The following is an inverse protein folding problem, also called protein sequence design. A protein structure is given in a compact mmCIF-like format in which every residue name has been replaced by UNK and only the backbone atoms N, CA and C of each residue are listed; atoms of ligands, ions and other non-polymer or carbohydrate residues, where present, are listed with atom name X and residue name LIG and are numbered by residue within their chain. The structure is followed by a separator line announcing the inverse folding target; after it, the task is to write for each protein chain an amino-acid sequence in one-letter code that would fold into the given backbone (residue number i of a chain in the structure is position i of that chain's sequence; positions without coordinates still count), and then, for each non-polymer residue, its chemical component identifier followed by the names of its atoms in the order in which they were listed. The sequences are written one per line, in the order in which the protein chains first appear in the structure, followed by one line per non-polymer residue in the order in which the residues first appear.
data_IF_001693331140
#
_entry.id   IF_001693331140
#
_cell.length_a   1.000
_cell.length_b   1.000
_cell.length_c   1.000
_cell.angle_alpha   90.00
_cell.angle_beta   90.00
_cell.angle_gamma   90.00
#
_symmetry.space_group_name_H-M   'P 1'
#
loop_
_entity.id
_entity.type
_entity.pdbx_description
1 polymer ?
#
# COMPACT_ATOMS: atom_id res chain seq x y z
N UNK A 1 -5.19 3.88 -16.89
CA UNK A 1 -6.50 3.80 -16.17
C UNK A 1 -6.85 4.12 -15.04
N UNK A 2 -5.59 4.13 -14.14
CA UNK A 2 -6.36 4.59 -12.77
C UNK A 2 -6.63 6.29 -12.96
N UNK A 3 -5.93 7.13 -13.13
CA UNK A 3 -5.88 8.72 -13.84
C UNK A 3 -7.41 8.78 -14.53
N UNK A 4 -7.80 8.15 -15.02
CA UNK A 4 -9.38 7.88 -16.04
C UNK A 4 -10.31 7.84 -14.94
N UNK A 5 -10.46 6.80 -14.02
CA UNK A 5 -11.07 6.26 -13.42
C UNK A 5 -11.75 7.93 -12.05
N UNK A 6 -10.40 8.10 -11.82
CA UNK A 6 -10.10 9.39 -10.71
C UNK A 6 -10.69 10.59 -11.61
N UNK A 7 -10.44 10.81 -12.48
CA UNK A 7 -11.26 11.72 -13.47
C UNK A 7 -12.74 11.69 -13.84
N UNK A 8 -13.10 10.49 -14.00
CA UNK A 8 -14.71 10.58 -13.86
C UNK A 8 -15.31 10.18 -12.81
N UNK A 9 -14.66 9.95 -11.87
CA UNK A 9 -15.32 9.99 -10.93
C UNK A 9 -15.26 11.50 -10.03
N UNK A 10 -14.15 12.74 -10.37
CA UNK A 10 -14.48 14.24 -10.11
C UNK A 10 -15.65 14.74 -11.07
N UNK A 11 -15.57 13.76 -12.60
CA UNK A 11 -16.75 15.05 -13.26
C UNK A 11 -18.01 14.38 -13.13
N UNK A 12 -18.20 13.51 -12.12
CA UNK A 12 -19.59 12.91 -11.58
C UNK A 12 -20.05 12.05 -12.65
N UNK A 13 -18.97 11.39 -13.71
CA UNK A 13 -19.64 10.55 -14.45
C UNK A 13 -19.50 8.75 -13.97
N UNK A 14 -19.22 8.75 -12.39
CA UNK A 14 -19.39 7.58 -12.07
C UNK A 14 -20.08 7.74 -10.77
N UNK A 15 -21.08 6.83 -10.82
CA UNK A 15 -21.55 6.65 -9.27
C UNK A 15 -21.54 5.38 -8.60
N UNK A 16 -21.45 5.49 -7.32
CA UNK A 16 -21.57 4.04 -7.03
C UNK A 16 -23.21 3.05 -6.03
N UNK A 17 -23.41 2.14 -6.40
CA UNK A 17 -24.36 1.82 -5.48
C UNK A 17 -24.53 2.05 -4.14
N UNK A 18 -25.45 2.17 -3.38
CA UNK A 18 -25.42 2.74 -2.20
C UNK A 18 -25.73 1.07 -1.18
N UNK A 19 -25.77 0.25 -2.00
CA UNK A 19 -26.52 -1.19 -0.96
C UNK A 19 -24.90 -2.08 -1.45
N UNK A 20 -23.89 -2.38 -0.11
CA UNK A 20 -23.08 -2.88 -0.27
C UNK A 20 -23.35 -4.64 -0.46
N UNK A 21 -22.88 -5.13 -1.66
CA UNK A 21 -22.69 -6.38 -1.53
C UNK A 21 -21.25 -7.61 -1.37
N UNK A 22 -21.27 -8.17 -0.07
CA UNK A 22 -20.22 -8.61 -0.46
C UNK A 22 -19.94 -9.24 -1.69
N UNK A 23 -18.76 -9.09 -2.27
CA UNK A 23 -18.31 -9.54 -3.63
C UNK A 23 -17.19 -10.39 -3.36
N UNK A 24 -17.69 -12.03 -3.53
CA UNK A 24 -17.09 -13.49 -3.18
C UNK A 24 -16.29 -13.58 -4.67
N UNK A 25 -16.87 -12.94 -5.26
CA UNK A 25 -16.69 -13.01 -7.38
C UNK A 25 -15.29 -11.73 -7.31
N UNK A 26 -14.82 -10.94 -6.63
CA UNK A 26 -13.57 -10.76 -6.90
C UNK A 26 -12.24 -10.98 -6.63
N UNK A 27 -11.86 -11.67 -7.80
CA UNK A 27 -10.44 -12.64 -7.41
C UNK A 27 -9.51 -12.19 -6.99
N UNK A 28 -8.45 -12.79 -7.95
CA UNK A 28 -7.26 -12.45 -8.47
C UNK A 28 -7.37 -10.42 -9.23
N UNK A 29 -6.43 -9.87 -8.95
CA UNK A 29 -6.36 -8.82 -9.66
C UNK A 29 -6.18 -9.22 -11.31
N UNK A 30 -6.68 -8.56 -12.11
CA UNK A 30 -5.72 -7.99 -13.47
C UNK A 30 -4.36 -7.88 -13.31
N UNK A 31 -3.34 -8.69 -13.70
CA UNK A 31 -1.90 -8.46 -14.20
C UNK A 31 -1.54 -9.12 -15.19
N UNK A 32 -0.51 -8.58 -15.69
CA UNK A 32 0.60 -9.22 -16.56
C UNK A 32 1.01 -10.46 -16.40
N UNK A 33 1.99 -11.26 -17.64
CA UNK A 33 2.11 -12.67 -17.11
C UNK A 33 3.32 -12.46 -16.77
N UNK A 34 4.31 -11.42 -16.59
CA UNK A 34 5.52 -11.29 -16.07
C UNK A 34 5.12 -10.27 -14.89
N UNK A 35 5.93 -9.83 -13.68
CA UNK A 35 6.70 -10.92 -13.20
C UNK A 35 6.39 -12.30 -13.14
N UNK A 36 6.73 -13.10 -12.90
CA UNK A 36 6.77 -14.24 -12.39
C UNK A 36 6.91 -14.72 -10.71
N UNK A 37 6.10 -14.47 -10.15
CA UNK A 37 5.52 -14.95 -8.92
C UNK A 37 6.60 -16.37 -8.21
N UNK A 38 6.76 -15.83 -6.93
CA UNK A 38 8.05 -16.76 -6.34
C UNK A 38 7.86 -16.62 -5.08
N UNK A 39 8.16 -17.39 -4.33
CA UNK A 39 7.96 -17.51 -2.32
C UNK A 39 8.95 -16.64 -1.99
N UNK A 40 8.75 -15.64 -1.02
CA UNK A 40 9.83 -14.76 -0.86
C UNK A 40 11.17 -15.13 -0.15
N UNK A 41 11.30 -16.15 0.03
CA UNK A 41 13.15 -17.01 -0.47
C UNK A 41 13.82 -17.35 -1.34
N UNK A 42 12.86 -17.04 -2.61
CA UNK A 42 13.25 -17.64 -3.95
C UNK A 42 13.65 -16.41 -4.55
N UNK A 43 12.91 -15.02 -4.50
CA UNK A 43 13.00 -13.61 -4.67
C UNK A 43 14.49 -13.26 -4.71
N UNK A 44 15.22 -13.10 -5.36
CA UNK A 44 16.97 -12.63 -5.66
C UNK A 44 17.11 -11.38 -4.44
N UNK A 45 18.04 -11.49 -3.88
CA UNK A 45 18.23 -10.17 -2.88
C UNK A 45 19.90 -10.17 -3.52
N UNK A 46 19.91 -8.51 -3.65
CA UNK A 46 21.59 -8.12 -4.59
C UNK A 46 21.57 -6.82 -3.64
N UNK A 47 23.08 -6.22 -3.64
CA UNK A 47 23.64 -5.59 -2.95
C UNK A 47 23.09 -4.02 -4.06
N UNK A 48 22.65 -3.14 -3.51
CA UNK A 48 22.28 -1.39 -3.69
C UNK A 48 23.59 -1.04 -4.14
N UNK A 49 24.83 -1.53 -3.86
CA UNK A 49 26.17 -0.63 -4.64
C UNK A 49 26.72 -1.54 -5.81
N UNK A 50 25.81 -2.03 -6.79
CA UNK A 50 26.05 -2.44 -7.81
C UNK A 50 24.53 -2.14 -9.10
N UNK A 51 24.51 -1.90 -9.82
CA UNK A 51 23.68 -1.66 -10.80
C UNK A 51 22.41 -2.79 -10.80
N UNK A 52 22.95 -3.77 -11.01
CA UNK A 52 22.37 -5.14 -10.83
C UNK A 52 21.33 -5.31 -9.44
N UNK A 53 21.99 -4.61 -8.63
CA UNK A 53 21.16 -4.28 -7.22
C UNK A 53 20.56 -3.37 -7.18
N UNK A 54 20.46 -2.24 -7.90
CA UNK A 54 19.37 -1.39 -7.94
C UNK A 54 18.56 -1.21 -8.84
N UNK A 55 18.71 -2.07 -9.80
CA UNK A 55 17.85 -2.85 -11.11
C UNK A 55 16.41 -3.54 -10.04
N UNK A 56 16.96 -4.71 -9.32
CA UNK A 56 16.67 -5.02 -8.46
C UNK A 56 15.58 -4.64 -6.94
N UNK A 57 16.27 -3.71 -6.38
CA UNK A 57 15.43 -2.95 -5.75
C UNK A 57 14.19 -2.60 -6.58
N UNK A 58 14.63 -1.76 -7.04
CA UNK A 58 13.37 -0.65 -8.06
C UNK A 58 12.31 -1.41 -8.90
N UNK A 59 13.04 -2.66 -9.25
CA UNK A 59 11.96 -3.87 -10.04
C UNK A 59 11.08 -3.92 -8.37
N UNK A 60 11.52 -4.39 -7.43
CA UNK A 60 10.91 -5.16 -6.70
C UNK A 60 9.44 -3.68 -5.62
N UNK A 61 10.19 -2.38 -5.55
CA UNK A 61 9.44 -1.31 -5.38
C UNK A 61 8.29 -1.22 -6.63
N UNK A 62 8.61 -1.62 -7.30
CA UNK A 62 7.84 -1.44 -8.75
C UNK A 62 6.20 -2.42 -8.81
N UNK A 63 7.13 -3.13 -8.18
CA UNK A 63 5.89 -4.41 -7.98
C UNK A 63 5.05 -4.47 -6.85
N UNK A 64 5.89 -3.88 -5.61
CA UNK A 64 5.05 -2.72 -4.58
C UNK A 64 3.78 -2.36 -5.08
N UNK A 65 4.16 -1.26 -5.31
CA UNK A 65 3.44 0.24 -6.44
C UNK A 65 2.29 -0.97 -7.49
N UNK A 66 2.34 -1.37 -8.24
CA UNK A 66 1.69 -2.23 -9.24
C UNK A 66 0.18 -3.05 -8.25
N UNK A 67 0.94 -3.49 -6.97
CA UNK A 67 0.01 -4.07 -6.05
C UNK A 67 -0.93 -3.13 -5.06
N UNK A 68 -0.51 -1.91 -4.61
CA UNK A 68 -1.17 -1.19 -3.84
C UNK A 68 -1.87 -0.34 -4.56
N UNK A 69 -1.54 -0.38 -5.97
CA UNK A 69 -3.13 0.31 -7.03
C UNK A 69 -4.05 -0.76 -7.38
N UNK A 70 -3.89 -2.06 -7.16
CA UNK A 70 -4.73 -2.92 -7.19
C UNK A 70 -5.38 -3.00 -5.59
N UNK A 71 -4.73 -2.93 -4.53
CA UNK A 71 -5.42 -2.66 -3.43
C UNK A 71 -6.25 -1.74 -2.95
N UNK A 72 -6.32 -0.21 -3.43
CA UNK A 72 -6.74 0.99 -3.36
C UNK A 72 -7.64 0.85 -4.21
N UNK A 73 -8.09 0.11 -5.49
CA UNK A 73 -9.16 -0.13 -6.45
C UNK A 73 -10.31 -1.21 -5.48
N UNK A 74 -9.10 -2.13 -4.97
CA UNK A 74 -10.14 -3.35 -4.62
C UNK A 74 -10.50 -2.90 -3.43
N UNK A 75 -9.92 -2.08 -2.38
CA UNK A 75 -10.70 -1.05 -1.53
C UNK A 75 -11.96 -0.20 -1.63
N UNK A 76 -12.06 0.31 -2.94
CA UNK A 76 -13.57 0.79 -3.29
C UNK A 76 -14.36 0.09 -3.45
N UNK A 77 -14.23 -0.88 -4.73
CA UNK A 77 -14.52 -1.97 -4.46
C UNK A 77 -15.77 -2.99 -4.03
N UNK A 78 -14.86 -3.35 -2.60
CA UNK A 78 -15.13 -3.95 -1.48
C UNK A 78 -16.35 -3.59 -0.33
N UNK A 79 -15.50 -1.85 0.15
CA UNK A 79 -15.84 -1.59 1.13
C UNK A 79 -16.41 -0.11 0.71
N UNK A 80 -16.28 0.79 -0.67
CA UNK A 80 -16.87 1.81 -1.03
C UNK A 80 -18.72 2.09 -0.11
N UNK A 81 -19.04 0.88 -0.45
CA UNK A 81 -20.67 0.86 0.53
C UNK A 81 -20.79 0.24 1.53
N UNK A 82 -19.55 -0.21 2.67
CA UNK A 82 -19.99 -0.97 3.61
C UNK A 82 -20.18 -0.07 4.98
N UNK A 83 -21.25 -0.79 5.47
CA UNK A 83 -22.16 -0.81 6.51
C UNK A 83 -21.74 0.56 7.76
N UNK A 84 -20.02 -0.20 8.12
CA UNK A 84 -19.11 1.01 8.80
C UNK A 84 -18.98 2.09 8.59
N UNK A 85 -19.06 2.42 7.62
CA UNK A 85 -18.61 3.72 6.38
C UNK A 85 -20.07 4.42 6.61
N UNK A 86 -20.40 5.89 7.60
CA UNK A 86 -21.11 6.58 7.47
C UNK A 86 -21.55 6.99 6.19
N UNK A 87 -23.12 6.66 5.53
CA UNK A 87 -23.80 7.09 4.49
C UNK A 87 -23.32 8.46 3.66
N UNK A 88 -23.10 9.63 4.54
CA UNK A 88 -22.20 11.16 4.08
C UNK A 88 -21.13 10.71 4.31
N UNK A 89 -20.49 9.88 4.35
CA UNK A 89 -19.01 9.75 4.50
C UNK A 89 -18.65 8.39 3.31
N UNK A 90 -19.14 7.92 3.00
CA UNK A 90 -18.79 7.11 2.06
C UNK A 90 -18.31 7.79 0.32
N UNK A 91 -18.69 9.01 0.14
CA UNK A 91 -18.15 9.39 -0.82
C UNK A 91 -16.56 10.07 -1.36
N UNK A 92 -16.37 10.46 0.57
CA UNK A 92 -15.23 11.08 0.86
C UNK A 92 -14.27 9.65 1.21
N UNK A 93 -15.05 8.32 1.41
CA UNK A 93 -13.77 7.16 1.46
C UNK A 93 -13.32 6.56 0.24
N UNK A 94 -14.32 6.43 -0.86
CA UNK A 94 -14.04 6.73 -2.22
C UNK A 94 -13.25 7.27 -2.66
N UNK A 95 -13.39 8.28 -2.84
CA UNK A 95 -12.42 9.54 -3.01
C UNK A 95 -10.79 9.74 -2.40
N UNK A 96 -10.79 9.08 -1.29
CA UNK A 96 -9.34 9.16 -0.64
C UNK A 96 -8.97 7.68 -1.43
N UNK A 97 -9.30 6.86 -1.73
CA UNK A 97 -8.59 5.46 -2.29
C UNK A 97 -9.05 5.63 -3.74
N UNK A 98 -9.23 6.09 -4.04
CA UNK A 98 -8.88 6.67 -5.82
C UNK A 98 -7.87 7.53 -5.72
N UNK A 99 -8.05 8.20 -4.83
CA UNK A 99 -6.53 9.44 -5.23
C UNK A 99 -5.34 8.53 -4.93
N UNK A 100 -5.15 7.57 -3.50
CA UNK A 100 -4.49 6.68 -3.11
C UNK A 100 -3.79 5.87 -4.64
N UNK A 101 -4.67 5.17 -5.22
CA UNK A 101 -4.64 4.16 -6.61
C UNK A 101 -3.77 5.07 -7.78
N UNK A 102 -4.19 6.27 -7.87
CA UNK A 102 -4.05 7.62 -8.69
C UNK A 102 -2.34 7.95 -8.84
N UNK A 103 -1.77 7.96 -7.12
CA UNK A 103 -0.77 8.08 -7.14
C UNK A 103 0.26 7.16 -6.95
N UNK A 104 -0.41 5.81 -6.80
CA UNK A 104 0.23 4.59 -7.17
C UNK A 104 0.70 4.11 -7.82
N UNK A 105 -0.30 4.70 -9.18
CA UNK A 105 -0.51 4.85 -10.38
C UNK A 105 0.97 5.44 -11.25
N UNK A 106 1.35 7.08 -10.67
CA UNK A 106 2.29 7.56 -10.88
C UNK A 106 3.47 6.93 -10.59
N UNK A 107 3.62 6.42 -9.03
CA UNK A 107 4.60 6.22 -8.59
C UNK A 107 5.48 4.80 -9.67
N UNK A 108 4.25 3.47 -9.66
CA UNK A 108 4.57 2.72 -10.88
C UNK A 108 5.04 2.88 -11.74
N UNK A 109 4.58 4.32 -12.42
CA UNK A 109 5.44 4.87 -13.92
C UNK A 109 6.49 5.04 -13.47
N UNK A 110 6.78 6.39 -12.38
CA UNK A 110 8.00 6.79 -12.37
C UNK A 110 9.05 5.75 -12.36
N UNK A 111 8.67 4.45 -11.48
CA UNK A 111 10.12 3.64 -11.11
C UNK A 111 10.40 2.75 -12.32
N UNK A 112 9.15 2.73 -12.91
CA UNK A 112 9.32 1.70 -14.20
C UNK A 112 10.05 2.54 -15.66
N UNK A 113 10.15 3.68 -15.65
CA UNK A 113 10.24 4.67 -16.48
C UNK A 113 12.08 4.87 -16.36
N UNK A 114 12.58 4.49 -14.72
CA UNK A 114 13.48 4.58 -14.58
C UNK A 114 14.10 3.20 -14.52
N UNK A 115 13.52 2.37 -14.28
CA UNK A 115 13.69 0.52 -14.46
C UNK A 115 14.24 0.50 -16.34
N UNK A 116 13.95 1.19 -17.13
CA UNK A 116 14.01 1.21 -18.61
C UNK A 116 15.49 2.20 -18.93
N UNK A 117 15.74 3.43 -18.25
CA UNK A 117 16.98 4.15 -18.26
C UNK A 117 18.33 3.28 -17.57
N UNK A 118 17.24 2.22 -17.07
CA UNK A 118 19.06 0.93 -16.07
C UNK A 118 18.93 -0.12 -17.39
N UNK A 119 18.32 0.06 -18.47
CA UNK A 119 18.11 -1.09 -19.52
C UNK A 119 17.66 -2.61 -19.18
N UNK A 120 16.30 -2.50 -17.98
CA UNK A 120 15.64 -3.14 -17.54
C UNK A 120 14.09 -2.95 -17.81
N UNK A 121 13.32 -3.11 -16.88
CA UNK A 121 11.59 -3.12 -17.12
C UNK A 121 11.05 -3.78 -16.04
N UNK A 122 9.85 -3.57 -15.34
CA UNK A 122 8.83 -4.16 -14.79
C UNK A 122 8.76 -5.67 -15.41
N UNK A 123 8.71 -6.68 -14.54
CA UNK A 123 8.76 -8.24 -15.31
C UNK A 123 9.89 -8.86 -15.42
N UNK A 124 10.87 -8.13 -15.26
CA UNK A 124 12.10 -8.71 -15.74
C UNK A 124 12.62 -9.97 -14.89
N UNK A 125 12.78 -9.43 -13.51
CA UNK A 125 12.91 -10.55 -12.74
C UNK A 125 11.62 -10.57 -11.43
N UNK A 126 11.67 -11.88 -11.09
CA UNK A 126 10.73 -12.65 -10.12
C UNK A 126 10.55 -11.56 -9.05
N UNK A 127 9.00 -11.82 -8.22
CA UNK A 127 8.17 -10.83 -7.41
C UNK A 127 7.48 -12.11 -6.56
N UNK A 128 7.15 -11.53 -5.46
CA UNK A 128 6.68 -12.05 -4.83
C UNK A 128 5.23 -11.58 -4.49
N UNK A 129 4.01 -12.50 -4.10
CA UNK A 129 2.78 -12.08 -3.97
C UNK A 129 2.24 -11.85 -2.29
N UNK A 130 3.07 -11.22 -1.66
CA UNK A 130 2.57 -11.23 -0.09
C UNK A 130 1.73 -10.04 -0.13
N UNK A 131 1.95 -9.14 -0.52
CA UNK A 131 0.84 -7.95 -0.47
C UNK A 131 -0.75 -8.10 -1.21
N UNK A 132 -0.92 -8.90 -2.16
CA UNK A 132 -1.96 -9.46 -2.20
C UNK A 132 -2.14 -10.57 -1.48
N UNK A 133 -1.87 -11.47 -0.96
CA UNK A 133 -2.05 -12.53 -0.39
C UNK A 133 -3.18 -11.83 1.27
N UNK A 134 -2.48 -10.84 1.27
CA UNK A 134 -2.90 -10.40 2.80
C UNK A 134 -4.00 -9.39 2.40
N UNK A 135 -4.05 -9.09 1.39
CA UNK A 135 -5.58 -8.45 0.38
C UNK A 135 -6.57 -9.64 0.66
N UNK A 136 -6.46 -10.74 0.60
CA UNK A 136 -7.18 -11.87 0.41
C UNK A 136 -7.75 -12.40 1.31
N UNK A 137 -6.74 -12.54 2.68
CA UNK A 137 -6.43 -12.54 3.87
C UNK A 137 -7.79 -11.84 4.81
N UNK A 138 -7.70 -10.75 4.57
CA UNK A 138 -8.62 -9.50 4.93
C UNK A 138 -9.85 -9.01 4.25
N UNK A 139 -9.95 -9.64 2.99
CA UNK A 139 -11.14 -9.19 1.94
C UNK A 139 -12.52 -9.32 2.65
N UNK A 140 -12.92 -9.97 3.73
CA UNK A 140 -14.32 -9.90 4.07
C UNK A 140 -14.34 -8.94 5.71
N UNK A 141 -13.35 -8.44 5.38
CA UNK A 141 -13.52 -7.22 7.12
C UNK A 141 -12.96 -6.11 6.74
N UNK A 142 -13.06 -4.70 6.45
CA UNK A 142 -12.79 -3.48 6.46
C UNK A 142 -12.04 -3.23 7.46
N UNK A 143 -12.15 -3.66 8.74
CA UNK A 143 -11.56 -3.25 9.73
C UNK A 143 -10.00 -3.98 9.60
N UNK A 144 -9.86 -5.17 9.49
CA UNK A 144 -8.62 -5.77 8.86
C UNK A 144 -8.05 -5.46 7.60
N UNK A 145 -8.42 -4.94 7.23
CA UNK A 145 -8.18 -4.90 5.53
C UNK A 145 -7.56 -3.36 5.99
N UNK A 146 -8.11 -2.87 6.82
CA UNK A 146 -6.92 -1.34 7.02
C UNK A 146 -6.02 -1.43 7.87
N UNK A 147 -6.09 -2.14 9.00
CA UNK A 147 -5.19 -2.53 9.65
C UNK A 147 -3.87 -2.86 8.98
N UNK A 148 -4.48 -4.01 8.03
CA UNK A 148 -3.20 -4.61 7.46
C UNK A 148 -2.72 -3.84 6.23
N UNK A 149 -3.34 -3.54 5.32
CA UNK A 149 -2.78 -3.15 3.89
C UNK A 149 -2.12 -1.73 4.69
N UNK A 150 -2.56 -0.53 5.18
CA UNK A 150 -2.19 0.37 5.17
C UNK A 150 -1.08 0.49 6.24
N UNK A 151 -1.67 0.17 7.21
CA UNK A 151 -1.24 0.45 8.65
C UNK A 151 -0.19 -0.51 8.81
N UNK A 152 -0.04 -1.72 8.83
CA UNK A 152 0.96 -2.36 8.48
C UNK A 152 1.90 -2.50 7.04
N UNK A 153 1.52 -2.60 6.11
CA UNK A 153 2.12 -3.07 5.03
C UNK A 153 2.51 -1.68 4.57
N UNK A 154 2.18 -0.82 4.16
CA UNK A 154 2.78 0.98 3.75
C UNK A 154 3.24 1.31 4.47
N UNK A 155 2.65 1.35 5.94
CA UNK A 155 3.19 2.21 7.25
C UNK A 155 5.29 1.16 7.11
N UNK A 156 5.43 -0.03 7.22
CA UNK A 156 6.85 -0.29 6.66
C UNK A 156 7.52 0.34 5.90
N UNK A 157 6.38 0.78 4.88
CA UNK A 157 7.43 1.74 3.82
C UNK A 157 7.79 3.21 4.24
N UNK A 158 7.32 3.74 5.22
CA UNK A 158 7.81 5.33 5.90
C UNK A 158 9.41 4.41 6.83
N UNK A 159 9.10 3.25 7.43
CA UNK A 159 10.36 2.92 8.45
C UNK A 159 11.67 2.75 7.67
N UNK A 160 11.12 2.03 6.24
CA UNK A 160 12.87 1.60 5.50
C UNK A 160 12.81 2.08 4.31
N UNK A 161 12.11 3.43 3.76
CA UNK A 161 12.74 4.29 2.87
C UNK A 161 13.33 4.94 2.76
N UNK A 162 13.80 6.01 3.80
CA UNK A 162 14.76 6.37 4.32
C UNK A 162 16.35 5.68 3.82
N UNK A 163 16.38 4.75 4.65
CA UNK A 163 17.71 3.81 4.05
C UNK A 163 17.47 3.41 2.81
N UNK A 164 16.83 3.44 2.49
CA UNK A 164 17.05 2.98 0.91
C UNK A 164 17.39 4.02 0.25
N UNK A 165 16.53 5.49 0.16
CA UNK A 165 17.11 6.54 -0.46
C UNK A 165 18.61 7.00 0.14
N UNK A 166 19.25 6.56 1.38
CA UNK A 166 20.33 6.87 1.79
C UNK A 166 21.50 6.17 0.91
N UNK A 167 20.95 5.14 0.92
CA UNK A 167 22.07 3.54 0.45
C UNK A 167 21.81 4.07 -1.45
N UNK A 168 20.45 4.63 -1.89
CA UNK A 168 21.20 5.18 -3.50
C UNK A 168 21.77 6.32 -3.51
N UNK A 169 21.82 7.53 -2.85
CA UNK A 169 22.79 8.54 -2.58
C UNK A 169 23.82 8.06 -2.84
N UNK A 170 24.40 7.06 -1.72
CA UNK A 170 26.08 6.26 -1.62
C UNK A 170 26.38 5.75 -2.52
N UNK A 171 25.10 5.58 -3.29
CA UNK A 171 25.74 4.61 -4.28
C UNK A 171 26.09 5.60 -5.92
N UNK A 172 25.55 6.85 -5.91
CA UNK A 172 25.76 7.81 -6.65
C UNK A 172 24.13 7.65 -7.62
N UNK A 173 23.62 7.15 -7.32
CA UNK A 173 21.76 6.90 -7.81
C UNK A 173 21.19 8.37 -7.36
N UNK A 174 21.50 9.17 -7.75
CA UNK A 174 20.83 10.61 -7.42
C UNK A 174 19.39 10.88 -7.86
N UNK A 175 19.59 10.15 -9.25
CA UNK A 175 17.88 9.50 -10.01
C UNK A 175 16.83 9.02 -9.04
N UNK A 176 16.81 7.61 -8.75
CA UNK A 176 16.71 6.67 -7.95
C UNK A 176 16.13 7.62 -6.74
N UNK A 177 17.19 7.62 -6.28
CA UNK A 177 16.86 8.52 -4.73
C UNK A 177 15.67 9.38 -4.84
N UNK A 178 15.66 10.33 -5.69
CA UNK A 178 15.04 11.28 -5.99
C UNK A 178 13.16 11.08 -6.03
N UNK A 179 13.30 9.76 -7.02
CA UNK A 179 11.72 8.73 -7.42
C UNK A 179 11.42 8.65 -5.82
N UNK A 180 12.29 8.11 -4.86
CA UNK A 180 11.98 7.25 -3.58
C UNK A 180 11.50 8.55 -2.75
N UNK A 181 12.43 9.95 -2.55
CA UNK A 181 12.16 10.69 -2.06
C UNK A 181 10.00 11.17 -1.96
N UNK A 182 9.94 10.99 -3.46
CA UNK A 182 8.57 11.83 -3.76
C UNK A 182 7.73 10.75 -3.24
N UNK A 183 7.83 9.17 -3.93
CA UNK A 183 6.93 8.14 -3.32
C UNK A 183 6.60 8.35 -1.36
N UNK A 184 7.95 8.51 -0.35
CA UNK A 184 7.84 8.54 0.65
C UNK A 184 7.61 9.64 1.64
N UNK A 185 7.28 11.04 0.64
CA UNK A 185 6.30 12.09 1.12
C UNK A 185 5.07 11.78 0.84
N UNK A 186 4.71 11.22 -0.64
CA UNK A 186 2.78 10.92 -0.18
C UNK A 186 2.20 9.70 0.12
N UNK A 187 3.57 8.47 0.75
CA UNK A 187 3.29 7.44 1.17
C UNK A 187 2.59 8.12 2.99
N UNK A 188 3.06 9.08 2.99
CA UNK A 188 2.40 9.42 4.56
C UNK A 188 0.72 9.80 4.52
N UNK A 189 0.50 10.46 3.47
CA UNK A 189 -0.91 10.72 3.01
C UNK A 189 -1.79 9.50 3.08
N UNK A 190 -1.30 8.34 2.70
CA UNK A 190 -1.86 7.11 2.40
C UNK A 190 -2.01 6.32 3.26
N UNK A 191 -0.87 6.14 4.18
CA UNK A 191 -1.22 6.04 5.54
C UNK A 191 -1.93 6.73 6.64
N UNK A 192 -2.25 8.04 6.37
CA UNK A 192 -3.24 8.82 7.23
C UNK A 192 -4.57 8.83 6.62
N UNK A 193 -4.68 8.43 5.01
CA UNK A 193 -6.40 7.61 4.76
C UNK A 193 -6.39 6.93 5.74
N UNK A 194 -5.52 5.85 5.50
CA UNK A 194 -5.86 4.49 6.22
C UNK A 194 -5.87 4.49 7.75
N UNK A 195 -5.28 5.65 8.18
CA UNK A 195 -5.90 5.78 10.30
C UNK A 195 -6.98 6.30 9.88
N UNK A 196 -7.41 7.36 9.09
CA UNK A 196 -8.45 8.16 9.48
C UNK A 196 -9.69 7.31 9.42
N UNK A 197 -9.83 6.02 8.16
CA UNK A 197 -10.87 5.25 8.05
C UNK A 197 -11.17 4.00 8.84
N UNK A 198 -10.00 3.99 9.73
CA UNK A 198 -9.74 2.54 10.80
C UNK A 198 -10.74 3.71 11.69
N UNK A 199 -10.10 4.81 12.02
CA UNK A 199 -10.70 5.33 13.50
C UNK A 199 -12.49 5.97 13.19
N UNK A 200 -12.77 5.39 11.96
CA UNK A 200 -14.01 5.71 11.47
C UNK A 200 -14.77 4.60 11.83
N UNK A 201 -14.14 3.40 11.27
CA UNK A 201 -14.95 1.84 11.57
C UNK A 201 -14.49 1.75 13.45
N UNK A 202 -13.63 1.83 13.32
CA UNK A 202 -13.59 1.40 15.15
C UNK A 202 -14.64 2.46 15.59
N UNK A 203 -14.96 3.92 15.86
CA UNK A 203 -16.46 4.43 16.25
C UNK A 203 -17.49 3.41 15.63
N UNK A 204 -17.86 3.28 14.61
CA UNK A 204 -18.85 2.29 13.97
C UNK A 204 -18.91 1.20 14.91
N UNK A 205 -18.37 0.64 15.20
CA UNK A 205 -18.25 -0.60 16.02
C UNK A 205 -17.72 -0.43 17.17
N UNK A 206 -17.73 0.78 17.82
CA UNK A 206 -17.59 0.72 19.71
C UNK A 206 -16.43 0.29 20.11
N UNK A 207 -15.15 0.01 19.60
CA UNK A 207 -13.93 -0.44 19.73
C UNK A 207 -12.92 0.59 19.86
N UNK A 208 -12.11 0.23 21.08
CA UNK A 208 -10.70 1.19 21.34
C UNK A 208 -9.94 1.02 20.29
N UNK A 209 -9.39 1.95 19.71
CA UNK A 209 -8.43 1.66 18.06
C UNK A 209 -7.02 0.87 18.26
N UNK A 210 -6.53 1.06 19.12
CA UNK A 210 -5.15 0.40 19.61
C UNK A 210 -5.19 -0.65 19.93
N UNK A 211 -6.14 -1.41 20.95
CA UNK A 211 -6.50 -2.90 21.36
C UNK A 211 -7.32 -3.32 20.46
N UNK A 212 -8.28 -2.74 19.36
CA UNK A 212 -8.69 -3.27 18.36
C UNK A 212 -7.56 -3.38 17.00
N UNK A 213 -6.88 -2.90 16.31
CA UNK A 213 -5.86 -3.07 15.53
C UNK A 213 -4.45 -4.17 16.42
N UNK A 214 -4.38 -4.19 17.73
CA UNK A 214 -3.88 -5.21 18.24
C UNK A 214 -4.03 -6.88 17.67
N UNK A 215 -5.46 -6.74 17.99
CA UNK A 215 -5.91 -8.05 17.86
C UNK A 215 -6.41 -8.23 16.00
N UNK A 216 -6.70 -7.45 15.42
CA UNK A 216 -6.12 -7.66 14.03
C UNK A 216 -5.18 -8.54 13.51
N UNK A 217 -4.15 -7.27 14.01
CA UNK A 217 -2.84 -7.47 13.58
C UNK A 217 -2.33 -9.11 13.92
N UNK A 218 -2.81 -9.34 15.43
CA UNK A 218 -2.71 -10.83 15.60
C UNK A 218 -3.39 -11.66 15.25
N UNK A 219 -4.51 -11.55 14.55
CA UNK A 219 -4.84 -12.60 14.14
C UNK A 219 -5.15 -12.98 12.15
N UNK A 220 -4.35 -11.58 11.74
CA UNK A 220 -4.24 -11.51 10.16
C UNK A 220 -3.09 -11.60 9.57
N UNK A 221 -2.10 -11.06 11.00
CA UNK A 221 -0.59 -10.70 10.24
C UNK A 221 0.80 -12.02 10.39
N UNK A 222 0.97 -12.36 10.17
CA UNK A 222 1.63 -14.10 10.62
C UNK A 222 3.47 -13.12 10.42
N UNK A 223 3.60 -11.80 9.94
CA UNK A 223 4.84 -11.12 10.44
C UNK A 223 4.41 -10.42 11.88
N UNK A 224 5.87 -9.75 12.12
CA UNK A 224 6.52 -8.87 13.24
C UNK A 224 6.30 -7.47 12.54
N UNK A 225 5.95 -6.62 13.78
CA UNK A 225 6.43 -5.72 13.32
C UNK A 225 7.93 -5.18 14.08
N UNK A 226 8.88 -5.06 13.21
CA UNK A 226 10.64 -4.67 13.06
C UNK A 226 10.64 -3.62 13.51
N UNK A 227 11.03 -3.01 14.36
CA UNK A 227 12.11 -2.09 14.75
C UNK A 227 13.48 -1.65 13.30
N UNK A 228 14.05 -0.41 13.31
CA UNK A 228 13.80 1.05 14.08
C UNK A 228 11.89 0.98 13.03
N UNK A 229 11.30 2.21 13.84
CA UNK A 229 10.07 2.53 13.84
C UNK A 229 10.58 4.04 13.15
N UNK A 230 9.78 4.64 12.29
CA UNK A 230 10.12 5.93 11.49
C UNK A 230 8.67 6.99 12.32
N UNK A 231 8.96 7.09 13.69
CA UNK A 231 7.86 8.15 14.62
C UNK A 231 7.40 9.36 13.98
N UNK A 232 8.45 10.03 13.44
CA UNK A 232 7.74 11.56 12.94
C UNK A 232 7.44 11.04 11.88
N UNK A 233 7.48 10.09 10.62
CA UNK A 233 6.51 10.13 9.56
C UNK A 233 5.31 9.25 9.89
N UNK A 234 5.15 8.13 11.01
CA UNK A 234 4.02 7.78 11.75
C UNK A 234 2.96 8.57 12.31
N UNK A 235 3.86 9.37 13.49
CA UNK A 235 2.78 10.66 13.82
C UNK A 235 2.46 11.45 12.71
N UNK A 236 3.24 12.10 11.78
CA UNK A 236 2.48 12.58 10.81
C UNK A 236 1.42 11.96 9.92
N UNK A 237 1.42 10.80 9.60
CA UNK A 237 -0.02 9.73 9.11
C UNK A 237 -0.97 9.51 10.18
N UNK A 238 -1.06 10.05 11.52
CA UNK A 238 -1.95 9.99 12.64
C UNK A 238 -1.77 8.20 12.54
N UNK A 239 -0.58 7.73 12.86
CA UNK A 239 -0.41 6.31 13.46
C UNK A 239 0.53 6.54 14.53
N UNK A 240 -0.31 6.89 15.75
CA UNK A 240 0.47 6.96 16.90
C UNK A 240 1.16 5.55 17.51
N UNK A 241 2.08 6.02 18.25
CA UNK A 241 2.88 4.72 19.13
C UNK A 241 2.41 3.55 19.86
N UNK A 242 1.60 4.25 20.49
CA UNK A 242 0.43 2.79 21.00
C UNK A 242 -0.36 1.81 20.38
N UNK A 243 0.06 2.37 18.74
CA UNK A 243 -0.70 1.27 17.58
C UNK A 243 0.46 -0.16 17.25
N UNK A 244 1.82 0.52 17.50
CA UNK A 244 2.88 -0.22 16.96
C UNK A 244 3.88 -0.74 18.05
N UNK A 245 4.03 0.35 18.99
CA UNK A 245 5.19 -0.60 19.90
C UNK A 245 4.97 -1.36 20.43
N UNK A 246 3.72 -1.80 21.12
CA UNK A 246 2.96 -2.75 21.86
C UNK A 246 3.57 -4.12 21.18
N UNK A 247 3.34 -4.52 19.58
CA UNK A 247 3.37 -5.23 18.51
C UNK A 247 4.96 -5.61 18.16
N UNK A 248 5.90 -4.75 18.77
CA UNK A 248 7.54 -4.79 18.45
C UNK A 248 7.74 -5.52 18.97
N UNK A 249 8.53 -6.53 18.30
CA UNK A 249 9.57 -7.81 18.33
C UNK A 249 10.95 -7.73 17.66
#
# INVERSE_FOLDING_TARGET
MAHVCVAAWKAGELSFENAWRPSSEIGTPGRPENPILAPPREVQRRRVSGEKGRIALLHAIAHIEFNAINLAFDMVARFGAHTDIPLEKRSDFIEDWLNVGDDESRHFKMINERLAELGSHYGALTAHDGLWEAAIATKDDIAARLAIAPLVLEARGLDVTPGMINRLKRAGDGPSAEILETIYQEEIQHVAAGSRWFHHVCNARNREPATYFHELVQAHYAGNLKPPFNSVARDAANLLRDFYEPLAQ
#
